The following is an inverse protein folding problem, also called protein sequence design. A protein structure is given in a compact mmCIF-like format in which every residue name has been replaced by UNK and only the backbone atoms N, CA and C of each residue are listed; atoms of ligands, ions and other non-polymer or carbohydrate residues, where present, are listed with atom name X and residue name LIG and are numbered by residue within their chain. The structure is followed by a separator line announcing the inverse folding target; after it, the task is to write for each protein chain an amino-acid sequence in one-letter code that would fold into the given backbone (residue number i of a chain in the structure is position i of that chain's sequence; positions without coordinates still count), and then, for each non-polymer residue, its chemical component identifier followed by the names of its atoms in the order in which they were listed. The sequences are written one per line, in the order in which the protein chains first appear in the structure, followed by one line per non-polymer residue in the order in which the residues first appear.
data_IF_514123409938
#
_entry.id   IF_514123409938
#
_cell.length_a   1.000
_cell.length_b   1.000
_cell.length_c   1.000
_cell.angle_alpha   90.00
_cell.angle_beta   90.00
_cell.angle_gamma   90.00
#
_symmetry.space_group_name_H-M   'P 1'
#
loop_
_entity.id
_entity.type
_entity.pdbx_description
1 polymer ?
#
# COMPACT_ATOMS: atom_id res chain seq x y z
N UNK A 1 12.05 12.05 3.43
CA UNK A 1 11.59 12.32 2.68
C UNK A 1 10.33 11.51 2.44
N UNK A 2 9.34 12.48 2.97
CA UNK A 2 8.06 11.50 3.54
C UNK A 2 7.47 10.79 1.93
N UNK A 3 7.60 9.93 1.51
CA UNK A 3 6.90 9.68 0.19
C UNK A 3 5.40 9.22 0.27
N UNK A 4 4.77 9.93 1.45
CA UNK A 4 3.09 9.66 1.62
C UNK A 4 2.87 11.00 1.40
N UNK A 5 1.29 11.49 0.69
CA UNK A 5 0.77 12.60 1.46
C UNK A 5 -0.80 12.23 1.73
N UNK A 6 -1.79 12.56 2.68
CA UNK A 6 -2.89 12.60 2.77
C UNK A 6 -3.52 13.90 2.17
N UNK A 7 -4.59 13.29 1.32
CA UNK A 7 -5.42 14.07 0.39
C UNK A 7 -6.74 13.73 1.18
N UNK A 8 -7.91 15.03 0.84
CA UNK A 8 -9.01 14.67 0.64
C UNK A 8 -9.53 13.41 0.82
N UNK A 9 -9.36 12.83 -0.46
CA UNK A 9 -10.13 11.61 -0.95
C UNK A 9 -9.34 10.23 -0.45
N UNK A 10 -8.24 10.40 0.49
CA UNK A 10 -7.04 9.32 0.62
C UNK A 10 -5.75 9.40 1.07
N UNK A 11 -5.18 8.41 0.28
CA UNK A 11 -3.88 8.83 0.57
C UNK A 11 -3.16 8.73 -0.94
N UNK A 12 -1.97 9.35 -1.05
CA UNK A 12 -1.11 9.66 -2.51
C UNK A 12 0.06 9.00 -1.85
N UNK A 13 0.81 7.79 -2.16
CA UNK A 13 1.63 7.50 -1.75
C UNK A 13 2.80 7.51 -3.21
N UNK A 14 4.33 7.89 -2.88
CA UNK A 14 4.88 7.98 -3.90
C UNK A 14 5.19 6.50 -4.35
N UNK A 15 5.40 6.54 -5.87
CA UNK A 15 5.59 5.26 -6.60
C UNK A 15 7.27 4.81 -6.46
N UNK A 16 7.87 5.37 -6.16
CA UNK A 16 9.39 5.30 -6.37
C UNK A 16 9.33 4.59 -4.72
N UNK A 17 9.04 4.73 -3.74
CA UNK A 17 8.45 3.66 -2.26
C UNK A 17 8.01 2.43 -2.96
N UNK A 18 7.07 2.08 -3.81
CA UNK A 18 6.71 0.82 -3.99
C UNK A 18 7.78 0.39 -5.01
N UNK A 19 8.09 0.92 -6.04
CA UNK A 19 9.43 0.74 -6.88
C UNK A 19 9.92 -0.52 -5.67
N UNK A 20 10.50 0.60 -5.32
CA UNK A 20 12.05 -0.11 -4.67
C UNK A 20 11.68 -1.42 -3.67
N UNK A 21 10.50 -1.40 -2.90
CA UNK A 21 9.85 -2.55 -2.23
C UNK A 21 9.34 -3.68 -2.89
N UNK A 22 9.22 -4.10 -4.44
CA UNK A 22 8.41 -4.52 -5.39
C UNK A 22 9.83 -4.73 -6.40
N UNK A 23 10.55 -4.07 -6.20
CA UNK A 23 11.72 -3.98 -7.44
C UNK A 23 11.32 -4.10 -8.85
N UNK A 24 10.60 -2.86 -8.97
CA UNK A 24 9.92 -2.31 -9.86
C UNK A 24 9.88 -1.31 -10.30
N UNK A 25 10.13 -0.54 -11.40
CA UNK A 25 9.96 1.25 -11.62
C UNK A 25 9.17 1.87 -10.89
N UNK A 26 8.70 3.27 -10.97
CA UNK A 26 7.83 4.29 -10.39
C UNK A 26 6.28 3.77 -11.48
N UNK A 27 6.96 3.71 -12.99
CA UNK A 27 6.58 3.98 -14.40
C UNK A 27 5.67 2.22 -14.07
N UNK A 28 6.10 1.31 -13.75
CA UNK A 28 5.80 0.17 -13.75
C UNK A 28 4.26 0.21 -12.69
N UNK A 29 4.79 0.64 -11.57
CA UNK A 29 3.75 0.97 -10.20
C UNK A 29 2.30 1.63 -11.03
N UNK A 30 2.86 2.87 -11.49
CA UNK A 30 1.56 3.61 -11.68
C UNK A 30 0.67 3.12 -13.07
N UNK A 31 1.57 2.31 -14.10
CA UNK A 31 0.69 1.05 -14.77
C UNK A 31 0.16 0.07 -14.21
N UNK A 32 0.49 -0.55 -13.26
CA UNK A 32 0.08 -1.22 -12.72
C UNK A 32 -1.20 -0.87 -11.56
N UNK A 33 -1.13 0.16 -10.86
CA UNK A 33 -2.28 0.63 -10.14
C UNK A 33 -3.30 1.21 -11.40
N UNK A 34 -2.98 1.95 -12.38
CA UNK A 34 -3.83 1.82 -13.43
C UNK A 34 -4.71 0.93 -14.12
N UNK A 35 -3.79 -0.35 -14.28
CA UNK A 35 -4.33 -1.47 -14.59
C UNK A 35 -5.06 -2.58 -13.73
N UNK A 36 -5.00 -2.06 -12.71
CA UNK A 36 -5.97 -2.50 -11.63
C UNK A 36 -4.65 -4.26 -11.42
N UNK A 37 -3.67 -3.73 -11.59
CA UNK A 37 -2.64 -5.43 -10.87
C UNK A 37 -1.97 -5.32 -9.88
N UNK A 38 -1.99 -4.07 -9.37
CA UNK A 38 -1.60 -3.72 -7.97
C UNK A 38 -2.72 -3.47 -7.28
N UNK A 39 -3.51 -4.40 -6.31
CA UNK A 39 -4.42 -3.99 -5.11
C UNK A 39 -3.54 -3.47 -4.79
N UNK A 40 -4.60 -2.04 -3.98
CA UNK A 40 -4.15 -1.53 -2.61
C UNK A 40 -5.15 -1.91 -1.42
N UNK A 41 -4.60 -1.64 -0.13
CA UNK A 41 -5.66 -1.80 0.71
C UNK A 41 -5.24 -0.88 2.02
N UNK A 42 -6.28 0.27 2.11
CA UNK A 42 -6.28 1.01 3.06
C UNK A 42 -6.94 0.98 4.43
N UNK A 43 -6.49 1.05 5.37
CA UNK A 43 -6.99 0.96 6.89
C UNK A 43 -6.45 2.23 7.47
N UNK A 44 -7.23 3.05 7.65
CA UNK A 44 -7.74 4.33 7.95
C UNK A 44 -8.11 4.16 9.35
N UNK A 45 -7.38 4.40 10.60
CA UNK A 45 -7.71 4.35 12.16
C UNK A 45 -8.37 5.20 11.99
N UNK A 46 -9.80 5.02 12.53
CA UNK A 46 -11.09 6.26 13.12
C UNK A 46 -10.99 6.09 14.74
N UNK A 47 -10.74 7.41 14.98
CA UNK A 47 -11.16 7.43 16.77
C UNK A 47 -10.23 7.20 17.66
N UNK A 48 -10.53 5.83 18.05
CA UNK A 48 -9.14 5.58 19.26
C UNK A 48 -7.71 5.47 18.82
N UNK A 49 -7.74 4.92 17.21
CA UNK A 49 -6.78 4.86 16.85
C UNK A 49 -6.77 5.80 15.40
N UNK A 50 -7.07 7.46 15.80
CA UNK A 50 -6.85 8.54 15.06
C UNK A 50 -5.53 8.76 15.45
N UNK A 51 -4.74 9.18 13.79
CA UNK A 51 -3.44 8.87 13.76
C UNK A 51 -2.47 8.00 13.50
N UNK A 52 -3.14 7.07 12.87
CA UNK A 52 -2.48 6.06 12.12
C UNK A 52 -2.94 5.41 11.13
N UNK A 53 -2.44 5.75 9.93
CA UNK A 53 -3.18 4.67 8.78
C UNK A 53 -2.16 3.32 8.33
N UNK A 54 -2.62 2.20 7.69
CA UNK A 54 -1.36 1.84 7.09
C UNK A 54 -1.91 1.00 5.90
N UNK A 55 -1.27 1.20 4.71
CA UNK A 55 -1.40 0.84 3.19
C UNK A 55 -0.52 -0.35 3.17
N UNK A 56 -1.28 -1.17 2.66
CA UNK A 56 -0.89 -2.66 2.02
C UNK A 56 -1.36 -2.35 0.46
N UNK A 57 0.10 -2.80 0.18
CA UNK A 57 0.41 -3.29 -1.43
C UNK A 57 0.15 -4.61 -1.56
N UNK A 58 -0.12 -5.18 -2.54
CA UNK A 58 -0.07 -6.78 -3.22
C UNK A 58 -0.14 -6.77 -4.63
N UNK A 59 1.20 -6.88 -4.61
CA UNK A 59 1.90 -7.48 -6.24
C UNK A 59 2.27 -8.90 -6.32
N UNK A 60 2.01 -9.59 -7.48
CA UNK A 60 2.63 -10.89 -7.79
C UNK A 60 2.42 -11.99 -6.37
N UNK A 61 1.77 -11.76 -5.34
CA UNK A 61 1.84 -12.50 -4.17
C UNK A 61 2.88 -12.21 -3.31
N UNK A 62 3.37 -10.71 -3.47
CA UNK A 62 4.28 -10.26 -2.63
C UNK A 62 2.87 -9.11 -1.82
N UNK A 63 3.37 -8.28 -0.69
CA UNK A 63 2.93 -7.50 -0.05
C UNK A 63 3.69 -7.08 0.70
N UNK A 64 3.40 -5.03 0.11
CA UNK A 64 4.27 -4.23 1.12
C UNK A 64 3.04 -3.52 1.84
N UNK A 65 3.61 -3.64 2.98
CA UNK A 65 2.64 -2.84 4.57
C UNK A 65 3.37 -1.53 4.75
N UNK A 66 2.55 -0.32 4.75
CA UNK A 66 3.40 0.78 4.86
C UNK A 66 2.33 1.33 6.19
N UNK A 67 2.99 1.82 7.15
CA UNK A 67 2.51 2.40 8.23
C UNK A 67 2.91 3.53 8.07
N UNK A 68 1.90 5.20 8.23
CA UNK A 68 1.94 5.93 8.36
C UNK A 68 1.30 7.31 9.65
N UNK A 69 1.75 8.07 9.75
CA UNK A 69 0.76 8.92 10.36
C UNK A 69 0.08 9.94 9.84
N UNK A 70 -0.59 10.61 10.53
CA UNK A 70 -1.65 11.54 10.32
C UNK A 70 -1.16 12.39 9.80
N UNK A 71 -0.10 12.58 9.96
CA UNK A 71 0.82 14.08 8.54
C UNK A 71 1.80 13.32 7.78
N UNK A 72 1.53 12.37 7.31
CA UNK A 72 1.84 11.84 6.30
C UNK A 72 3.24 11.05 6.54
N UNK A 73 3.87 11.08 7.56
CA UNK A 73 5.29 10.84 7.88
C UNK A 73 5.25 8.77 7.87
N UNK A 74 5.88 8.23 6.84
CA UNK A 74 6.18 7.02 7.10
C UNK A 74 6.91 6.36 8.61
N UNK A 75 6.11 5.56 9.17
CA UNK A 75 6.77 5.19 10.35
C UNK A 75 7.50 4.02 9.94
N UNK A 76 6.73 3.07 9.38
CA UNK A 76 7.20 1.80 9.00
C UNK A 76 6.87 1.38 7.83
N UNK A 77 7.71 0.33 7.09
CA UNK A 77 7.70 -0.08 6.05
C UNK A 77 8.16 -1.90 6.02
N UNK A 78 7.13 -2.63 5.53
CA UNK A 78 7.32 -4.16 5.96
C UNK A 78 7.05 -5.02 4.53
N UNK A 79 7.82 -4.91 3.85
CA UNK A 79 8.04 -6.38 2.57
C UNK A 79 7.66 -7.80 2.93
N UNK A 80 6.14 -8.23 2.56
CA UNK A 80 6.65 -9.64 3.15
C UNK A 80 5.62 -10.50 1.56
N UNK A 81 5.98 -12.04 1.39
CA UNK A 81 5.04 -12.37 0.85
C UNK A 81 4.37 -12.86 1.26
N UNK A 82 2.87 -12.19 0.71
CA UNK A 82 1.25 -12.97 1.21
C UNK A 82 0.53 -13.35 -0.58
N UNK A 83 -0.19 -13.57 -0.63
CA UNK A 83 -1.07 -13.71 -1.34
C UNK A 83 -2.32 -13.02 -1.12
N UNK A 84 -2.48 -12.46 -2.16
CA UNK A 84 -3.73 -11.74 -2.74
C UNK A 84 -4.23 -11.56 -1.54
N UNK A 85 -5.63 -10.68 -1.00
CA UNK A 85 -6.44 -10.66 -0.34
C UNK A 85 -7.86 -11.15 -1.14
N UNK A 86 -8.15 -12.43 -0.82
CA UNK A 86 -9.32 -13.46 -1.37
C UNK A 86 -9.10 -13.61 -2.67
N UNK A 87 -8.23 -14.75 -3.05
CA UNK A 87 -9.54 -15.47 -3.76
C UNK A 87 -9.00 -16.85 -2.71
N UNK A 88 -10.45 -16.95 -2.08
CA UNK A 88 -10.40 -17.82 -1.44
C UNK A 88 -10.58 -19.69 -1.89
N UNK A 89 -9.93 -20.63 -1.75
CA UNK A 89 -10.75 -22.03 -2.37
C UNK A 89 -12.05 -21.42 -2.76
N UNK A 90 -12.61 -21.87 -4.34
CA UNK A 90 -13.60 -22.51 -4.10
C UNK A 90 -13.87 -23.51 -4.10
N UNK A 91 -14.64 -23.67 -3.08
CA UNK A 91 -15.22 -25.25 -2.52
C UNK A 91 -15.55 -25.78 -3.89
N UNK A 92 -15.08 -26.77 -3.99
CA UNK A 92 -15.40 -27.41 -5.05
C UNK A 92 -17.24 -28.27 -4.92
#
# INVERSE_FOLDING_TARGET
MSGVSIGAEGFVVDAGVLAEAFGLTPAEVAAGMRAGLIASRQETGIDADAGRHRLTFYHRGRALRLTVDDSGRILSRATFNAPPPGRGPRPR
#
